data_IF_329881943956
#
_entry.id   IF_329881943956
#
_cell.length_a   1.000
_cell.length_b   1.000
_cell.length_c   1.000
_cell.angle_alpha   90.00
_cell.angle_beta   90.00
_cell.angle_gamma   90.00
#
_symmetry.space_group_name_H-M   'P 1'
#
loop_
_entity.id
_entity.type
_entity.pdbx_description
1 polymer ?
#
# COMPACT_ATOMS: atom_id res chain seq x y z
N UNK A 1 40.41 4.35 13.24
CA UNK A 1 40.62 5.54 12.13
C UNK A 1 41.93 5.99 12.48
N UNK A 2 42.40 6.65 10.81
CA UNK A 2 43.61 6.83 10.12
C UNK A 2 43.07 8.00 9.54
N UNK A 3 43.86 9.12 9.41
CA UNK A 3 43.81 10.48 9.08
C UNK A 3 44.43 11.89 9.44
N UNK A 4 44.73 12.94 8.83
CA UNK A 4 45.23 14.15 8.99
C UNK A 4 43.97 14.90 9.72
N UNK A 5 43.76 16.45 9.89
CA UNK A 5 43.08 17.17 9.71
C UNK A 5 42.39 17.49 8.44
N UNK A 6 42.62 17.15 7.33
CA UNK A 6 41.67 17.29 6.30
C UNK A 6 41.08 15.93 5.54
N UNK A 7 41.54 14.80 5.82
CA UNK A 7 41.08 13.56 5.55
C UNK A 7 41.12 12.59 6.94
N UNK A 8 39.44 12.08 7.03
CA UNK A 8 39.70 11.03 8.15
C UNK A 8 39.20 9.88 7.08
N UNK A 9 39.74 8.42 7.72
CA UNK A 9 39.52 7.19 7.18
C UNK A 9 38.41 6.63 8.11
N UNK A 10 37.89 5.82 8.50
CA UNK A 10 37.09 4.84 8.97
C UNK A 10 36.95 3.59 8.17
N UNK A 11 37.93 2.38 8.64
CA UNK A 11 38.04 1.30 8.26
C UNK A 11 36.77 0.14 8.92
N UNK A 12 36.61 0.04 9.99
CA UNK A 12 35.94 -0.69 10.69
C UNK A 12 34.69 0.73 11.86
N UNK A 13 34.19 0.89 10.97
CA UNK A 13 32.81 2.24 11.46
C UNK A 13 31.98 1.28 12.00
N UNK A 14 31.70 1.63 13.29
CA UNK A 14 30.48 0.99 14.46
C UNK A 14 29.75 2.02 14.81
N UNK A 15 28.47 2.16 14.12
CA UNK A 15 27.94 3.42 14.29
C UNK A 15 26.50 3.13 14.87
N UNK A 16 25.87 4.30 15.22
CA UNK A 16 24.05 4.10 15.74
C UNK A 16 23.85 5.38 14.79
N UNK A 17 22.89 5.28 13.79
CA UNK A 17 21.88 5.86 13.58
C UNK A 17 20.31 5.49 14.37
N UNK A 18 20.27 6.66 15.41
CA UNK A 18 19.10 6.38 16.18
C UNK A 18 19.28 5.10 17.13
N UNK A 19 18.03 4.16 16.81
CA UNK A 19 18.34 2.67 17.18
C UNK A 19 18.80 1.91 16.33
N UNK A 20 19.25 2.33 14.90
CA UNK A 20 19.33 1.02 13.78
C UNK A 20 21.43 1.26 14.11
N UNK A 21 21.58 0.11 14.50
CA UNK A 21 23.25 0.00 14.19
C UNK A 21 23.53 -0.25 12.72
N UNK A 22 24.51 0.77 12.97
CA UNK A 22 25.25 0.87 11.24
C UNK A 22 26.87 -0.01 10.93
N UNK A 23 27.23 -0.75 10.56
CA UNK A 23 28.23 -1.30 10.38
C UNK A 23 29.55 -0.55 8.73
N UNK A 24 30.80 -0.57 8.61
CA UNK A 24 30.75 -0.48 7.57
C UNK A 24 32.32 0.36 7.17
N UNK A 25 32.54 1.16 6.37
CA UNK A 25 33.70 2.01 6.06
C UNK A 25 32.95 3.65 5.47
N UNK A 26 33.37 4.61 6.51
CA UNK A 26 33.54 6.06 5.64
C UNK A 26 34.94 6.53 5.41
N UNK A 27 34.84 7.46 4.71
CA UNK A 27 36.06 8.31 4.60
C UNK A 27 35.61 10.10 4.03
N UNK A 28 36.06 10.55 5.13
CA UNK A 28 35.91 12.36 5.38
C UNK A 28 36.72 13.01 4.69
N UNK A 29 36.59 13.84 3.99
CA UNK A 29 37.51 14.95 3.42
C UNK A 29 37.02 15.99 3.53
N UNK A 30 37.98 17.06 4.28
CA UNK A 30 37.55 18.63 4.06
C UNK A 30 37.92 18.74 2.91
N UNK A 31 36.77 19.86 2.38
CA UNK A 31 36.80 20.32 0.69
C UNK A 31 37.14 21.90 1.59
N UNK A 32 37.56 22.16 0.44
CA UNK A 32 37.69 23.92 0.22
C UNK A 32 36.59 24.99 0.59
N UNK A 33 35.60 24.36 -0.18
CA UNK A 33 34.38 24.85 -0.17
C UNK A 33 33.40 23.96 0.77
N UNK A 34 33.21 22.11 -0.09
CA UNK A 34 32.63 21.56 0.78
C UNK A 34 32.97 20.46 1.12
N UNK A 35 32.75 19.96 2.25
CA UNK A 35 33.49 18.71 2.78
C UNK A 35 32.83 17.49 1.95
N UNK A 36 33.61 16.35 1.33
CA UNK A 36 33.23 15.30 1.19
C UNK A 36 32.96 13.75 1.76
N UNK A 37 31.76 13.14 1.86
CA UNK A 37 32.13 11.95 2.50
C UNK A 37 31.46 11.04 1.87
N UNK A 38 32.65 9.74 1.60
CA UNK A 38 32.12 8.67 0.98
C UNK A 38 32.02 7.48 1.98
N UNK A 39 30.61 6.56 1.60
CA UNK A 39 30.59 5.75 3.12
C UNK A 39 29.74 4.38 2.19
N UNK A 40 30.27 3.08 2.38
CA UNK A 40 29.81 1.85 2.20
C UNK A 40 29.26 1.35 3.51
N UNK A 41 27.52 1.21 3.56
CA UNK A 41 27.12 0.84 5.11
C UNK A 41 26.21 -0.38 5.15
N UNK A 42 26.60 -1.27 6.24
CA UNK A 42 26.06 -2.34 6.75
C UNK A 42 24.87 -1.87 7.38
N UNK A 43 23.17 -1.92 7.25
CA UNK A 43 22.39 -2.13 8.27
C UNK A 43 21.32 -3.32 8.56
N UNK A 44 21.04 -3.47 10.07
CA UNK A 44 20.19 -4.13 9.86
C UNK A 44 18.77 -3.72 9.21
N UNK A 45 17.71 -3.51 9.88
CA UNK A 45 16.12 -2.98 10.19
C UNK A 45 16.49 -1.47 9.89
N UNK A 46 15.79 -0.93 9.02
CA UNK A 46 16.48 0.83 8.97
C UNK A 46 14.41 0.98 9.09
N UNK A 47 14.20 1.78 10.09
CA UNK A 47 12.92 2.27 9.83
C UNK A 47 13.17 3.26 9.85
N UNK A 48 11.79 3.98 8.70
CA UNK A 48 12.09 5.74 8.32
C UNK A 48 10.98 6.32 9.44
N UNK A 49 9.84 5.80 10.01
CA UNK A 49 9.11 6.54 10.27
C UNK A 49 9.64 7.51 11.77
N UNK A 50 10.40 7.14 12.47
CA UNK A 50 10.92 7.81 13.41
C UNK A 50 11.85 8.57 13.59
N UNK A 51 12.54 8.87 12.17
CA UNK A 51 13.17 9.65 11.03
C UNK A 51 12.21 10.90 10.83
N UNK A 52 11.24 10.95 10.60
CA UNK A 52 9.88 12.29 9.99
C UNK A 52 9.41 12.69 10.91
N UNK A 53 9.14 13.87 10.59
CA UNK A 53 8.62 15.01 11.26
C UNK A 53 7.02 14.07 11.33
N UNK A 54 6.36 13.99 12.45
CA UNK A 54 4.80 13.65 12.99
C UNK A 54 4.03 14.22 11.93
N UNK A 55 3.49 13.43 10.93
CA UNK A 55 2.35 13.94 10.33
C UNK A 55 1.28 13.96 10.88
N UNK A 56 0.39 14.57 11.14
CA UNK A 56 -0.76 14.51 11.92
C UNK A 56 -1.17 14.08 10.82
N UNK A 57 -1.16 13.05 10.92
CA UNK A 57 -2.81 11.70 9.72
C UNK A 57 -4.34 12.00 10.48
N UNK A 58 -4.94 12.57 9.75
CA UNK A 58 -6.32 12.39 9.74
C UNK A 58 -7.08 11.10 9.03
N UNK A 59 -7.60 10.38 9.45
CA UNK A 59 -8.58 9.24 9.56
C UNK A 59 -7.82 7.52 9.66
N UNK A 60 -7.70 7.70 10.79
CA UNK A 60 -7.45 6.02 11.13
C UNK A 60 -8.69 5.12 10.79
N UNK A 61 -8.13 4.06 10.63
CA UNK A 61 -8.49 2.29 9.57
C UNK A 61 -9.80 2.34 10.61
N UNK A 62 -10.05 2.88 11.90
CA UNK A 62 -11.69 2.49 12.31
C UNK A 62 -12.92 2.47 11.70
N UNK A 63 -13.07 3.62 10.68
CA UNK A 63 -14.05 4.02 10.04
C UNK A 63 -14.65 2.56 9.18
N UNK A 64 -14.40 1.48 8.72
CA UNK A 64 -14.15 0.54 8.70
C UNK A 64 -15.50 -0.55 9.45
N UNK A 65 -14.72 0.06 10.74
CA UNK A 65 -15.44 -1.17 11.62
C UNK A 65 -17.00 -0.41 11.87
N UNK A 66 -17.11 0.71 11.44
CA UNK A 66 -18.37 1.49 12.00
C UNK A 66 -19.52 1.59 10.91
N UNK A 67 -18.80 0.67 10.20
CA UNK A 67 -19.84 0.74 8.50
C UNK A 67 -21.07 1.00 8.48
N UNK A 68 -22.29 1.32 8.11
CA UNK A 68 -23.86 1.60 8.18
C UNK A 68 -24.30 0.50 7.62
N UNK A 69 -23.97 -0.17 6.28
CA UNK A 69 -23.56 -1.48 5.52
C UNK A 69 -23.66 -2.77 6.64
N UNK A 70 -22.71 -2.61 7.77
CA UNK A 70 -22.46 -3.76 8.42
C UNK A 70 -23.08 -3.70 9.23
N UNK A 71 -23.65 -2.67 10.06
CA UNK A 71 -24.57 -2.34 10.92
C UNK A 71 -26.23 -3.15 10.15
N UNK A 72 -26.48 -2.16 9.22
CA UNK A 72 -27.95 -2.52 8.64
C UNK A 72 -27.72 -4.21 7.59
N UNK A 73 -27.14 -4.32 7.74
CA UNK A 73 -26.90 -6.31 7.98
C UNK A 73 -26.88 -6.81 9.00
N UNK A 74 -26.21 -6.30 9.84
CA UNK A 74 -26.43 -7.43 11.52
C UNK A 74 -28.62 -7.25 11.56
N UNK A 75 -29.08 -5.94 11.28
CA UNK A 75 -30.39 -5.61 11.29
C UNK A 75 -31.34 -6.00 10.68
N UNK A 76 -30.57 -6.58 9.33
CA UNK A 76 -31.45 -7.49 8.57
C UNK A 76 -31.57 -8.44 8.34
N UNK A 77 -30.47 -9.10 9.31
CA UNK A 77 -30.28 -10.68 9.68
C UNK A 77 -30.84 -11.07 10.94
N UNK A 78 -31.15 -10.07 11.97
CA UNK A 78 -31.82 -9.98 13.05
C UNK A 78 -33.38 -10.12 12.90
N UNK A 79 -33.52 -8.87 11.35
CA UNK A 79 -34.85 -9.15 11.03
C UNK A 79 -35.58 -10.45 10.31
N UNK A 80 -34.74 -10.92 9.42
CA UNK A 80 -35.03 -11.94 8.76
C UNK A 80 -35.32 -13.74 9.57
N UNK A 81 -34.73 -13.51 10.78
CA UNK A 81 -34.51 -14.34 11.77
C UNK A 81 -35.93 -14.37 13.11
N UNK A 82 -36.81 -13.39 12.91
CA UNK A 82 -37.97 -13.05 12.83
C UNK A 82 -39.22 -13.13 12.23
N UNK A 83 -38.94 -12.82 10.89
CA UNK A 83 -39.81 -12.77 10.03
C UNK A 83 -40.47 -13.97 10.47
N UNK A 84 -42.22 -14.17 10.24
CA UNK A 84 -42.96 -15.43 10.46
C UNK A 84 -43.21 -16.21 9.14
N UNK A 85 -42.79 -15.99 7.68
CA UNK A 85 -42.47 -16.36 6.56
C UNK A 85 -41.46 -17.51 6.35
N UNK A 86 -40.36 -17.35 7.58
CA UNK A 86 -39.40 -18.36 7.57
C UNK A 86 -40.25 -19.58 7.90
N UNK A 87 -40.47 -19.18 9.51
CA UNK A 87 -41.66 -20.26 9.98
C UNK A 87 -42.41 -21.15 9.51
N UNK A 88 -43.12 -20.66 9.03
CA UNK A 88 -43.71 -21.64 7.86
C UNK A 88 -43.09 -22.31 6.87
N UNK A 89 -41.99 -21.85 6.10
CA UNK A 89 -41.10 -22.80 5.42
C UNK A 89 -40.61 -23.77 6.04
N UNK A 90 -40.11 -23.65 7.20
CA UNK A 90 -39.28 -24.07 8.08
C UNK A 90 -40.29 -25.63 8.71
N UNK A 91 -41.73 -25.06 8.80
CA UNK A 91 -42.73 -25.87 9.26
C UNK A 91 -42.98 -27.06 8.72
N UNK A 92 -43.19 -26.56 6.83
CA UNK A 92 -43.50 -27.57 5.67
C UNK A 92 -42.32 -28.22 5.26
N UNK A 93 -41.34 -28.00 5.56
CA UNK A 93 -40.00 -29.50 5.21
C UNK A 93 -39.92 -29.84 6.44
N UNK A 94 -40.60 -29.83 7.94
CA UNK A 94 -40.52 -30.27 9.16
C UNK A 94 -40.98 -31.46 9.28
N UNK A 95 -42.44 -30.93 8.60
CA UNK A 95 -43.54 -32.32 8.46
C UNK A 95 -43.96 -33.23 7.40
N UNK A 96 -42.78 -33.30 6.68
CA UNK A 96 -41.98 -34.04 5.35
C UNK A 96 -41.57 -35.30 6.23
N UNK A 97 -40.72 -35.30 7.06
CA UNK A 97 -39.18 -36.09 7.53
C UNK A 97 -39.87 -36.77 8.83
N UNK A 98 -40.88 -36.84 9.43
CA UNK A 98 -41.16 -37.51 10.49
C UNK A 98 -41.90 -38.77 10.10
N UNK A 99 -41.13 -39.88 9.67
CA UNK A 99 -41.12 -41.14 9.65
C UNK A 99 -40.33 -41.95 10.00
N UNK A 100 -40.42 -42.60 10.91
CA UNK A 100 -39.90 -43.69 10.93
C UNK A 100 -37.98 -43.49 10.95
N UNK A 101 -37.18 -43.76 12.22
CA UNK A 101 -37.00 -45.11 13.40
C UNK A 101 -36.01 -44.98 14.37
N UNK A 102 -36.32 -45.14 15.60
CA UNK A 102 -35.04 -44.63 16.78
C UNK A 102 -33.62 -45.82 15.93
N UNK A 103 -32.43 -45.50 16.64
CA UNK A 103 -31.44 -46.07 17.42
C UNK A 103 -30.50 -45.50 18.26
N UNK A 104 -30.14 -45.00 19.55
CA UNK A 104 -29.13 -45.42 20.50
C UNK A 104 -28.01 -44.47 20.25
N UNK A 105 -27.17 -43.76 21.18
CA UNK A 105 -25.64 -43.44 21.84
C UNK A 105 -25.04 -44.61 22.53
N UNK A 106 -24.18 -44.93 22.54
CA UNK A 106 -23.52 -44.28 24.11
C UNK A 106 -21.44 -43.73 23.82
N UNK A 107 -20.89 -43.71 24.64
CA UNK A 107 -20.38 -42.28 25.37
C UNK A 107 -18.65 -42.01 25.52
N UNK A 108 -18.22 -41.03 25.43
CA UNK A 108 -17.20 -41.05 25.96
C UNK A 108 -16.31 -41.32 27.24
N UNK A 109 -15.22 -41.65 27.42
CA UNK A 109 -14.79 -41.30 29.02
C UNK A 109 -13.30 -40.37 28.93
N UNK A 110 -13.39 -40.36 30.21
CA UNK A 110 -12.67 -39.36 31.25
C UNK A 110 -11.19 -40.02 31.09
N UNK A 111 -10.00 -39.08 31.33
CA UNK A 111 -9.07 -39.34 31.64
C UNK A 111 -7.73 -38.31 32.49
N UNK A 112 -8.22 -37.42 33.41
CA UNK A 112 -6.84 -37.53 34.55
C UNK A 112 -5.79 -37.08 34.39
N UNK A 113 -5.13 -36.15 35.41
CA UNK A 113 -3.63 -36.29 35.10
C UNK A 113 -3.09 -34.92 35.45
N UNK A 114 -3.02 -34.66 36.96
CA UNK A 114 -2.37 -33.80 37.53
C UNK A 114 -0.90 -33.80 37.64
N UNK A 115 0.12 -33.14 37.62
CA UNK A 115 1.52 -33.01 38.32
C UNK A 115 1.88 -31.70 38.40
N UNK A 116 2.80 -31.13 39.73
CA UNK A 116 2.91 -29.56 40.22
C UNK A 116 3.83 -30.13 41.27
N UNK A 117 5.54 -29.95 41.04
CA UNK A 117 6.51 -29.66 42.11
C UNK A 117 7.43 -28.89 41.69
N UNK A 118 7.91 -27.68 42.59
CA UNK A 118 8.71 -26.96 43.10
C UNK A 118 10.13 -27.95 43.06
N UNK A 119 10.93 -26.91 42.44
CA UNK A 119 12.12 -26.32 43.99
C UNK A 119 13.12 -26.15 42.88
N UNK A 120 14.05 -25.23 43.76
CA UNK A 120 15.60 -24.47 43.80
C UNK A 120 16.49 -23.60 42.86
N UNK A 121 16.62 -22.63 42.74
CA UNK A 121 17.67 -21.90 42.87
C UNK A 121 19.34 -22.32 43.16
N UNK A 122 19.84 -21.58 41.97
CA UNK A 122 21.02 -21.06 42.66
C UNK A 122 21.49 -19.93 41.30
N UNK A 123 22.39 -18.63 41.90
CA UNK A 123 23.10 -17.89 41.45
C UNK A 123 24.49 -18.22 41.69
N UNK A 124 25.86 -17.19 40.79
CA UNK A 124 26.46 -17.31 41.39
C UNK A 124 26.73 -15.36 41.14
N UNK A 125 28.17 -14.84 41.26
CA UNK A 125 28.46 -13.95 42.20
C UNK A 125 28.98 -12.61 41.79
N UNK A 126 29.07 -11.65 42.56
CA UNK A 126 29.81 -9.72 42.41
C UNK A 126 31.44 -9.92 42.94
N UNK A 127 32.04 -9.58 41.83
CA UNK A 127 33.62 -8.76 42.42
C UNK A 127 33.66 -7.31 41.50
N UNK A 128 34.47 -6.40 41.70
CA UNK A 128 33.95 -5.40 42.58
C UNK A 128 34.88 -4.09 42.29
N UNK A 129 34.34 -3.11 43.33
CA UNK A 129 34.86 -1.56 42.29
C UNK A 129 36.62 -1.06 43.17
N UNK A 130 37.23 -0.42 42.36
CA UNK A 130 38.75 0.38 42.88
C UNK A 130 38.71 1.92 42.48
N UNK A 131 38.67 2.18 43.32
CA UNK A 131 39.19 3.84 43.21
C UNK A 131 40.50 4.38 43.14
N UNK A 132 41.72 4.60 42.50
CA UNK A 132 42.39 5.81 42.37
C UNK A 132 42.48 6.71 42.60
N UNK A 133 43.26 7.60 43.25
CA UNK A 133 43.31 9.76 42.78
C UNK A 133 44.77 9.53 42.09
N UNK A 134 44.93 10.85 41.34
CA UNK A 134 45.86 11.09 40.72
C UNK A 134 46.35 12.70 39.61
N UNK A 135 46.77 13.04 40.57
CA UNK A 135 46.74 14.68 39.82
C UNK A 135 47.91 14.69 38.84
N UNK A 136 47.80 15.51 37.82
CA UNK A 136 48.60 16.15 36.54
C UNK A 136 47.80 16.86 35.70
N UNK A 137 47.96 18.25 36.52
CA UNK A 137 47.23 19.16 35.22
C UNK A 137 48.48 19.53 34.41
N UNK A 138 48.56 19.01 33.09
CA UNK A 138 49.17 20.00 31.75
C UNK A 138 48.89 20.99 30.72
N UNK A 139 48.26 22.05 31.05
CA UNK A 139 47.84 23.42 30.12
C UNK A 139 48.28 23.08 28.98
N UNK A 140 47.58 22.58 27.93
CA UNK A 140 47.83 23.11 26.22
C UNK A 140 46.68 24.48 26.00
N UNK A 141 46.91 25.51 25.27
CA UNK A 141 45.94 26.44 25.07
C UNK A 141 45.03 26.06 24.25
N UNK A 142 43.54 26.59 24.80
CA UNK A 142 42.68 25.55 23.90
C UNK A 142 42.19 27.04 22.53
N UNK A 143 42.01 26.42 21.61
CA UNK A 143 41.39 27.50 20.26
C UNK A 143 40.26 27.65 20.71
N UNK A 144 40.26 29.25 20.88
CA UNK A 144 39.27 30.38 21.07
C UNK A 144 37.51 29.75 20.15
N UNK A 145 37.56 28.96 19.61
CA UNK A 145 36.43 28.31 19.03
C UNK A 145 35.64 27.32 19.62
N UNK A 146 36.43 26.41 20.63
CA UNK A 146 35.80 25.41 20.97
C UNK A 146 35.21 25.94 22.59
N UNK A 147 34.65 27.25 22.64
CA UNK A 147 33.54 27.95 23.49
C UNK A 147 32.67 26.74 23.84
N UNK A 148 32.30 26.12 25.17
CA UNK A 148 30.93 26.04 25.73
C UNK A 148 30.21 26.74 24.98
N UNK A 149 29.22 26.38 23.28
CA UNK A 149 27.97 26.60 23.65
C UNK A 149 27.29 25.24 23.97
N UNK A 150 26.96 25.43 25.79
CA UNK A 150 26.08 24.10 26.30
C UNK A 150 24.84 24.32 25.18
N UNK A 151 24.99 23.63 24.45
CA UNK A 151 24.09 23.30 23.41
C UNK A 151 22.42 23.22 24.12
N UNK A 152 21.57 24.38 24.06
CA UNK A 152 20.28 24.15 24.78
C UNK A 152 19.67 22.70 24.57
N UNK A 153 19.73 22.11 26.05
CA UNK A 153 19.17 20.77 25.78
C UNK A 153 17.70 20.83 24.98
N UNK A 154 17.82 20.26 23.88
CA UNK A 154 16.81 20.50 23.02
C UNK A 154 15.95 18.91 23.61
N UNK A 155 15.09 18.87 24.07
CA UNK A 155 14.29 17.96 24.63
C UNK A 155 13.24 17.19 23.63
N UNK A 156 13.51 17.59 22.33
CA UNK A 156 13.15 16.73 20.93
C UNK A 156 13.66 17.40 19.95
N UNK A 157 14.16 15.83 18.99
CA UNK A 157 14.83 16.40 17.71
C UNK A 157 13.76 17.57 16.89
N UNK A 158 12.74 17.31 16.75
CA UNK A 158 12.19 17.58 16.00
C UNK A 158 12.01 19.34 15.81
N UNK A 159 12.65 20.23 16.91
CA UNK A 159 12.91 21.36 17.02
C UNK A 159 14.22 22.34 16.57
N UNK A 160 15.18 20.96 16.33
CA UNK A 160 16.56 21.74 15.66
C UNK A 160 16.62 22.66 14.51
N UNK A 161 16.89 23.14 14.20
CA UNK A 161 17.15 24.26 13.01
C UNK A 161 17.36 23.75 11.58
N UNK A 162 17.94 22.65 11.68
CA UNK A 162 17.77 21.73 10.10
C UNK A 162 16.58 20.87 10.01
N UNK A 163 15.44 21.06 11.15
CA UNK A 163 14.46 20.17 11.24
C UNK A 163 13.47 20.89 10.18
N UNK A 164 13.70 22.36 10.59
CA UNK A 164 12.77 23.20 9.88
C UNK A 164 13.01 23.56 8.49
N UNK A 165 14.26 23.49 7.97
CA UNK A 165 14.70 23.83 6.80
C UNK A 165 15.71 22.43 6.77
N UNK A 166 14.85 21.05 6.00
CA UNK A 166 14.90 19.63 5.69
C UNK A 166 16.03 19.28 4.95
N UNK A 167 15.97 20.66 3.76
CA UNK A 167 16.77 20.59 2.30
C UNK A 167 17.93 21.20 3.08
N UNK A 168 17.76 22.27 3.63
CA UNK A 168 19.27 22.74 3.95
C UNK A 168 20.48 22.00 4.21
N UNK A 169 20.14 20.56 4.75
CA UNK A 169 20.98 19.85 5.16
C UNK A 169 21.74 19.44 3.44
N UNK A 170 21.06 18.91 2.56
CA UNK A 170 21.92 18.97 1.22
C UNK A 170 22.69 19.40 0.38
N UNK A 171 22.71 20.83 0.62
CA UNK A 171 23.63 21.73 0.34
C UNK A 171 24.77 21.59 1.63
N UNK A 172 24.81 21.20 2.43
CA UNK A 172 26.10 21.50 3.73
C UNK A 172 27.46 20.55 3.28
N UNK A 173 26.85 19.49 2.56
CA UNK A 173 28.39 18.21 2.27
C UNK A 173 28.22 17.72 1.07
N UNK A 174 28.78 16.97 0.24
CA UNK A 174 28.69 16.43 -0.73
C UNK A 174 28.86 14.78 -0.76
N UNK A 175 28.18 14.08 -0.96
CA UNK A 175 28.68 12.63 -0.46
C UNK A 175 28.11 11.78 -1.37
N UNK A 176 28.98 10.62 -1.31
CA UNK A 176 28.19 9.14 -1.87
C UNK A 176 28.28 8.18 -0.99
N UNK A 177 27.39 7.42 -0.90
CA UNK A 177 26.83 6.29 0.13
C UNK A 177 26.55 5.27 -1.10
N UNK A 178 26.88 3.85 -0.52
CA UNK A 178 26.47 2.70 -0.72
C UNK A 178 25.36 2.03 0.64
N UNK A 179 24.77 1.60 0.73
CA UNK A 179 24.21 1.24 1.74
C UNK A 179 23.34 -0.37 1.46
N UNK A 180 23.72 -1.20 2.01
CA UNK A 180 22.86 -2.58 2.00
C UNK A 180 22.15 -2.72 3.51
N UNK A 181 21.09 -2.78 3.37
CA UNK A 181 20.30 -3.40 4.34
C UNK A 181 19.66 -4.50 4.51
N UNK A 182 19.39 -5.28 6.21
CA UNK A 182 18.13 -6.23 5.58
C UNK A 182 16.96 -5.54 5.29
N UNK A 183 16.62 -4.95 5.65
CA UNK A 183 15.45 -4.20 5.50
C UNK A 183 15.16 -2.60 5.58
N UNK A 184 14.55 -1.75 4.37
CA UNK A 184 13.86 -0.73 4.59
C UNK A 184 12.92 -0.47 4.77
N UNK A 185 12.06 0.06 6.01
CA UNK A 185 10.43 -0.09 5.86
C UNK A 185 10.21 1.71 6.71
N UNK A 186 8.72 2.04 5.87
CA UNK A 186 8.27 3.69 5.75
C UNK A 186 6.66 3.09 5.89
N UNK A 187 6.21 3.32 7.06
CA UNK A 187 4.55 2.93 6.80
C UNK A 187 3.97 1.84 6.51
N UNK A 188 3.45 1.68 5.28
CA UNK A 188 2.95 0.29 4.70
C UNK A 188 3.91 -0.41 4.06
N UNK A 189 5.18 0.46 3.64
CA UNK A 189 6.07 0.05 2.57
C UNK A 189 7.26 -0.48 3.58
N UNK A 190 7.68 -2.26 3.10
CA UNK A 190 8.73 -2.64 3.22
C UNK A 190 9.02 -3.21 2.36
N UNK A 191 10.44 -2.45 2.62
CA UNK A 191 11.97 -3.47 0.93
C UNK A 191 12.61 -4.59 1.88
N UNK A 192 12.79 -5.19 1.42
CA UNK A 192 14.04 -6.48 2.14
C UNK A 192 14.71 -6.86 1.35
N UNK A 193 15.96 -6.80 1.81
CA UNK A 193 17.07 -6.84 1.00
C UNK A 193 17.35 -5.92 0.56
N UNK A 194 17.34 -4.68 0.99
CA UNK A 194 17.56 -3.60 0.38
C UNK A 194 18.64 -3.09 -0.16
N UNK A 195 19.63 -2.60 -1.39
CA UNK A 195 20.35 -2.12 -1.61
C UNK A 195 20.10 -0.78 -2.47
N UNK A 196 20.80 0.68 -1.70
CA UNK A 196 20.78 1.85 -2.33
C UNK A 196 22.10 2.53 -2.63
N UNK A 197 22.15 3.04 -3.86
CA UNK A 197 23.03 3.91 -4.36
C UNK A 197 22.71 5.46 -3.98
N UNK A 198 23.76 6.53 -3.72
CA UNK A 198 23.05 7.53 -3.47
C UNK A 198 24.26 8.36 -3.64
N UNK A 199 24.05 9.61 -4.51
CA UNK A 199 24.87 10.55 -4.22
C UNK A 199 24.72 12.35 -4.30
N UNK A 200 25.04 13.00 -3.27
CA UNK A 200 24.69 14.09 -3.25
C UNK A 200 25.83 15.05 -3.96
N UNK A 201 25.59 16.01 -4.39
CA UNK A 201 26.64 16.83 -4.76
C UNK A 201 25.80 18.32 -5.13
N UNK A 202 26.21 19.80 -4.79
CA UNK A 202 25.66 20.41 -4.58
C UNK A 202 24.57 21.16 -4.04
N UNK A 203 23.57 20.19 -3.44
CA UNK A 203 22.84 20.36 -2.77
C UNK A 203 21.50 19.63 -3.69
N UNK A 204 21.88 18.60 -4.99
CA UNK A 204 21.38 17.76 -5.89
C UNK A 204 21.87 16.17 -5.42
N UNK A 205 20.58 15.64 -4.50
CA UNK A 205 20.77 13.87 -4.37
C UNK A 205 20.10 13.76 -5.98
N UNK A 206 20.70 12.56 -5.79
CA UNK A 206 20.38 11.12 -6.89
C UNK A 206 20.25 9.75 -6.31
N UNK A 207 19.65 8.95 -6.56
CA UNK A 207 19.31 7.42 -6.06
C UNK A 207 19.79 6.70 -7.38
N UNK A 208 20.38 6.44 -7.82
CA UNK A 208 21.01 5.50 -8.86
C UNK A 208 20.62 4.40 -9.35
N UNK A 209 20.76 3.73 -8.18
CA UNK A 209 19.76 2.28 -7.90
C UNK A 209 19.40 2.03 -6.17
N UNK A 210 18.49 1.97 -6.91
CA UNK A 210 17.56 1.42 -5.06
C UNK A 210 16.65 0.04 -5.13
N UNK A 211 16.87 -1.31 -4.88
CA UNK A 211 16.79 -2.48 -5.10
C UNK A 211 16.56 -3.33 -3.45
N UNK A 212 15.48 -4.28 -3.92
CA UNK A 212 15.19 -4.85 -2.98
C UNK A 212 13.77 -5.85 -3.55
N UNK A 213 13.02 -6.42 -2.64
CA UNK A 213 12.15 -6.79 -2.05
C UNK A 213 10.59 -6.24 -2.09
N UNK A 214 9.42 -5.86 -2.17
CA UNK A 214 8.39 -5.03 -1.88
C UNK A 214 7.25 -6.33 -2.63
N UNK A 215 6.70 -6.56 -0.92
CA UNK A 215 5.39 -7.22 -1.51
C UNK A 215 5.31 -8.23 -2.09
N UNK A 216 6.20 -9.08 -1.59
CA UNK A 216 6.81 -10.34 -2.63
C UNK A 216 7.36 -10.25 -3.85
N UNK A 217 7.09 -9.11 -4.85
CA UNK A 217 8.10 -8.62 -5.77
C UNK A 217 9.69 -7.78 -5.92
N UNK A 218 9.42 -8.03 -7.08
CA UNK A 218 11.22 -7.30 -7.39
C UNK A 218 11.52 -6.03 -7.49
N UNK A 219 11.71 -5.01 -5.94
CA UNK A 219 11.84 -3.52 -6.70
C UNK A 219 13.15 -2.71 -7.34
N UNK A 220 12.89 -2.37 -8.71
CA UNK A 220 14.17 -1.44 -8.79
C UNK A 220 13.17 0.06 -8.72
N UNK A 221 14.42 1.41 -7.96
CA UNK A 221 13.88 2.56 -7.72
C UNK A 221 15.12 3.35 -8.59
N UNK A 222 14.27 4.40 -8.85
CA UNK A 222 15.38 5.50 -9.42
C UNK A 222 14.72 6.76 -8.67
N UNK A 223 16.03 8.09 -8.73
CA UNK A 223 15.13 9.13 -8.46
C UNK A 223 16.20 10.56 -8.28
N UNK A 224 15.74 11.67 -7.99
CA UNK A 224 16.41 12.80 -7.68
C UNK A 224 15.10 13.81 -6.82
N UNK A 225 16.85 14.17 -6.03
CA UNK A 225 15.72 15.79 -5.11
C UNK A 225 16.64 16.98 -5.27
N UNK A 226 16.48 17.71 -6.42
CA UNK A 226 17.33 19.17 -6.49
C UNK A 226 16.84 20.22 -5.19
N UNK A 227 17.25 20.50 -4.08
CA UNK A 227 17.17 20.83 -3.86
C UNK A 227 17.84 22.08 -3.84
N UNK A 228 18.96 22.37 -4.56
CA UNK A 228 19.88 24.03 -5.02
C UNK A 228 18.84 24.75 -5.84
N UNK A 229 17.83 23.73 -6.31
CA UNK A 229 16.57 25.05 -7.02
C UNK A 229 15.53 25.92 -5.96
N UNK A 230 15.32 27.01 -6.27
CA UNK A 230 14.55 27.98 -5.81
C UNK A 230 13.42 26.94 -4.80
N UNK A 231 12.89 26.25 -5.71
CA UNK A 231 11.41 25.74 -5.36
C UNK A 231 12.04 24.01 -5.16
N UNK A 232 12.55 23.24 -3.91
CA UNK A 232 12.74 22.18 -4.45
C UNK A 232 12.08 21.04 -5.66
N UNK A 233 12.81 20.30 -6.05
CA UNK A 233 12.39 18.94 -7.14
C UNK A 233 12.42 18.05 -7.06
N UNK A 234 11.36 17.25 -7.01
CA UNK A 234 11.46 15.69 -6.42
C UNK A 234 11.20 14.56 -7.81
N UNK A 235 12.07 13.74 -8.57
CA UNK A 235 11.44 13.08 -9.40
C UNK A 235 11.71 11.66 -8.79
N UNK A 236 11.17 10.65 -9.48
CA UNK A 236 11.22 9.20 -9.13
C UNK A 236 10.39 8.37 -10.43
N UNK A 237 11.25 7.43 -10.30
CA UNK A 237 10.94 6.18 -11.62
C UNK A 237 10.78 5.33 -10.43
N UNK A 238 10.11 3.84 -10.54
CA UNK A 238 9.44 3.39 -9.49
C UNK A 238 9.14 1.48 -10.37
N UNK A 239 9.84 1.08 -10.48
CA UNK A 239 8.74 -0.79 -11.19
C UNK A 239 9.35 -1.62 -9.79
N UNK A 240 7.78 -2.48 -10.21
CA UNK A 240 7.87 -3.51 -8.99
C UNK A 240 7.28 -4.63 -10.11
N UNK A 241 8.27 -5.46 -10.22
CA UNK A 241 8.23 -6.94 -10.74
C UNK A 241 7.26 -8.43 -9.96
N UNK A 242 5.86 -9.13 -10.12
CA UNK A 242 5.44 -9.96 -9.98
C UNK A 242 5.36 -9.93 -8.11
N UNK A 243 4.95 -8.63 -7.74
CA UNK A 243 3.98 -8.34 -6.26
C UNK A 243 2.93 -9.46 -6.32
N UNK A 244 2.38 -9.36 -5.17
CA UNK A 244 1.27 -10.27 -4.86
C UNK A 244 0.30 -9.07 -4.62
N UNK A 245 -0.52 -9.10 -5.58
CA UNK A 245 -2.11 -7.99 -5.94
C UNK A 245 -2.88 -8.02 -4.30
N UNK A 246 -2.93 -9.03 -3.91
CA UNK A 246 -4.13 -8.66 -2.71
C UNK A 246 -3.22 -8.37 -1.94
N UNK A 247 -2.10 -9.01 -1.43
CA UNK A 247 -1.13 -8.26 -0.26
C UNK A 247 -0.73 -6.75 -0.68
N UNK A 248 -0.32 -6.53 -1.86
CA UNK A 248 -0.57 -4.68 -1.96
C UNK A 248 -1.49 -4.30 -2.04
N UNK A 249 -3.07 -4.57 -2.77
CA UNK A 249 -4.12 -3.58 -2.21
C UNK A 249 -4.54 -3.72 -0.91
N UNK A 250 -4.05 -4.70 -0.35
CA UNK A 250 -4.63 -4.61 1.19
C UNK A 250 -4.09 -3.59 1.56
N UNK A 251 -2.95 -3.87 1.85
CA UNK A 251 -1.75 -3.25 2.50
C UNK A 251 -2.00 -1.24 2.20
N UNK A 252 -2.36 -0.92 0.97
CA UNK A 252 -2.58 0.55 0.35
C UNK A 252 -3.51 0.83 0.38
N UNK A 253 -4.60 0.05 0.15
CA UNK A 253 -6.00 0.68 -0.24
C UNK A 253 -7.41 -0.20 0.97
N UNK A 254 -6.59 -1.32 1.66
CA UNK A 254 -7.90 -2.21 2.23
C UNK A 254 -8.38 -3.12 1.36
N UNK A 255 -8.35 -3.24 0.18
CA UNK A 255 -8.95 -3.66 -0.98
C UNK A 255 -8.41 -5.49 -0.65
N UNK A 256 -8.96 -5.90 -0.39
CA UNK A 256 -9.00 -7.88 -0.40
C UNK A 256 -9.91 -8.64 -1.54
N UNK A 257 -9.92 -7.94 -2.88
CA UNK A 257 -11.22 -8.00 -3.54
C UNK A 257 -10.68 -9.11 -4.83
N UNK A 258 -8.98 -8.83 -4.79
CA UNK A 258 -8.14 -9.12 -6.10
C UNK A 258 -7.43 -10.06 -5.71
N UNK A 259 -6.55 -11.20 -6.48
CA UNK A 259 -6.00 -11.95 -5.87
C UNK A 259 -5.03 -12.20 -7.42
N UNK A 260 -3.40 -12.73 -7.49
CA UNK A 260 -2.83 -12.75 -8.72
C UNK A 260 -1.41 -12.26 -8.28
N UNK A 261 -0.35 -11.93 -9.80
CA UNK A 261 0.74 -11.74 -9.54
C UNK A 261 0.50 -9.70 -10.44
N UNK A 262 1.30 -8.97 -9.96
CA UNK A 262 1.32 -7.80 -10.31
C UNK A 262 2.48 -7.14 -10.68
N UNK A 263 2.39 -6.48 -11.75
CA UNK A 263 3.78 -5.44 -12.40
C UNK A 263 3.47 -4.40 -12.15
N UNK A 264 4.31 -3.35 -11.55
CA UNK A 264 4.06 -1.98 -11.35
C UNK A 264 5.24 -1.24 -12.23
N UNK A 265 4.48 0.04 -13.14
CA UNK A 265 5.70 1.32 -13.34
C UNK A 265 5.17 2.23 -13.24
N UNK A 266 5.80 3.32 -11.77
CA UNK A 266 5.08 4.61 -11.47
C UNK A 266 6.30 5.22 -12.13
N UNK A 267 5.59 6.53 -12.62
CA UNK A 267 6.54 8.10 -12.56
C UNK A 267 6.33 8.90 -11.59
N UNK A 268 6.49 9.97 -10.83
CA UNK A 268 6.65 10.49 -9.65
C UNK A 268 7.04 11.72 -9.51
N UNK A 269 6.59 12.83 -9.58
CA UNK A 269 7.00 14.02 -9.24
C UNK A 269 6.41 14.76 -8.35
N UNK A 270 7.27 15.71 -7.56
CA UNK A 270 6.87 16.73 -6.43
C UNK A 270 7.72 17.73 -6.81
N UNK A 271 7.52 19.20 -6.15
CA UNK A 271 8.11 20.13 -6.08
C UNK A 271 7.44 21.00 -4.42
N UNK A 272 8.31 21.39 -3.69
CA UNK A 272 7.98 22.17 -2.37
C UNK A 272 9.18 22.38 -1.47
N UNK A 273 9.42 23.11 -0.95
CA UNK A 273 9.80 23.87 0.51
C UNK A 273 10.48 22.76 1.33
N UNK A 274 9.26 21.89 1.38
CA UNK A 274 9.52 20.95 2.74
C UNK A 274 8.54 19.30 2.57
N UNK A 275 9.01 18.34 2.77
CA UNK A 275 8.84 16.98 2.59
C UNK A 275 7.62 16.98 2.31
N UNK A 276 6.70 17.62 3.45
CA UNK A 276 5.24 18.21 3.80
C UNK A 276 4.57 18.41 2.44
N UNK A 277 5.15 19.74 2.07
CA UNK A 277 5.10 20.25 0.72
C UNK A 277 4.85 19.20 -0.80
N UNK A 278 6.00 18.69 -0.55
CA UNK A 278 6.51 17.82 -1.56
C UNK A 278 5.24 16.33 -1.76
N UNK A 279 5.44 15.83 -0.08
CA UNK A 279 3.47 14.72 -0.42
C UNK A 279 2.28 15.40 -1.11
N UNK A 280 1.87 16.54 -0.14
CA UNK A 280 1.05 17.21 -0.88
C UNK A 280 0.51 17.53 -2.28
N UNK A 281 1.56 17.78 -2.86
CA UNK A 281 2.37 18.17 -4.14
C UNK A 281 2.17 16.86 -5.11
N UNK A 282 2.71 15.83 -4.54
CA UNK A 282 2.78 14.83 -5.52
C UNK A 282 2.11 14.12 -6.53
N UNK A 283 2.94 14.04 -7.69
CA UNK A 283 1.89 13.49 -8.70
C UNK A 283 2.66 12.53 -10.02
N UNK A 284 1.83 11.74 -9.89
CA UNK A 284 2.49 10.37 -11.01
C UNK A 284 1.72 9.64 -11.62
N UNK A 285 2.08 8.83 -12.43
CA UNK A 285 1.79 8.40 -13.33
C UNK A 285 1.93 6.53 -13.10
N UNK A 286 0.96 5.86 -13.10
CA UNK A 286 1.12 4.40 -12.67
C UNK A 286 0.83 3.46 -13.50
N UNK A 287 1.41 2.88 -14.48
CA UNK A 287 0.67 1.53 -14.82
C UNK A 287 0.93 0.58 -14.50
N UNK A 288 0.02 -0.02 -14.86
CA UNK A 288 0.60 -1.87 -13.78
C UNK A 288 -0.54 -2.69 -14.76
N UNK A 289 -0.29 -3.66 -14.70
CA UNK A 289 -0.38 -5.48 -15.38
C UNK A 289 -0.51 -6.44 -13.95
N UNK A 290 -1.66 -6.78 -14.02
CA UNK A 290 -1.87 -7.90 -13.47
C UNK A 290 -2.28 -9.21 -14.14
N UNK A 291 -1.99 -10.53 -14.13
CA UNK A 291 -2.01 -11.59 -14.65
C UNK A 291 -2.38 -12.97 -13.97
N UNK A 292 -3.30 -13.97 -14.25
CA UNK A 292 -3.99 -15.32 -14.14
C UNK A 292 -4.16 -15.01 -12.27
N UNK A 293 -4.86 -14.32 -12.66
CA UNK A 293 -6.28 -13.75 -11.16
C UNK A 293 -7.19 -14.22 -10.78
N UNK A 294 -7.67 -13.45 -10.05
CA UNK A 294 -9.37 -13.93 -9.50
C UNK A 294 -9.72 -12.81 -8.70
N UNK A 295 -10.81 -12.38 -9.18
CA UNK A 295 -12.01 -12.00 -8.32
C UNK A 295 -12.57 -12.13 -6.99
N UNK A 296 -12.31 -12.17 -6.05
CA UNK A 296 -13.43 -12.51 -4.99
C UNK A 296 -14.47 -11.46 -4.69
N UNK A 297 -15.18 -12.18 -4.04
CA UNK A 297 -17.26 -11.97 -3.69
C UNK A 297 -17.54 -11.39 -5.10
N UNK A 298 -17.29 -11.97 -5.95
CA UNK A 298 -17.81 -11.95 -7.36
C UNK A 298 -17.94 -13.61 -7.97
N UNK A 299 -19.41 -14.08 -8.74
CA UNK A 299 -19.23 -15.07 -9.10
C UNK A 299 -19.83 -14.60 -10.58
N UNK A 300 -19.44 -14.24 -11.49
CA UNK A 300 -19.62 -14.22 -13.21
C UNK A 300 -19.97 -15.21 -13.82
N UNK A 301 -20.11 -17.06 -13.19
CA UNK A 301 -20.40 -17.63 -13.70
C UNK A 301 -22.34 -17.90 -13.83
N UNK A 302 -22.29 -17.56 -12.13
CA UNK A 302 -24.06 -17.34 -11.94
C UNK A 302 -24.17 -16.64 -12.55
N UNK A 303 -24.08 -15.14 -12.76
CA UNK A 303 -24.33 -13.94 -13.60
C UNK A 303 -24.61 -14.29 -15.04
N UNK A 304 -23.72 -15.02 -15.78
CA UNK A 304 -24.07 -15.52 -17.27
C UNK A 304 -24.79 -16.17 -17.32
N UNK A 305 -25.17 -17.47 -15.96
CA UNK A 305 -26.49 -17.96 -16.50
C UNK A 305 -27.85 -17.28 -16.27
N UNK A 306 -27.64 -16.48 -15.33
CA UNK A 306 -29.07 -15.84 -15.17
C UNK A 306 -29.14 -14.84 -16.07
N UNK A 307 -28.42 -14.29 -16.88
CA UNK A 307 -28.45 -13.46 -18.31
C UNK A 307 -29.18 -14.30 -19.17
N UNK A 308 -28.33 -15.60 -19.39
CA UNK A 308 -29.18 -16.34 -20.22
C UNK A 308 -30.41 -16.77 -20.12
N UNK A 309 -30.69 -17.39 -18.52
CA UNK A 309 -32.50 -17.41 -18.56
C UNK A 309 -33.20 -15.93 -18.47
N UNK A 310 -32.13 -14.81 -18.68
CA UNK A 310 -32.69 -13.86 -18.93
C UNK A 310 -33.98 -13.39 -17.60
N UNK A 311 -33.85 -13.64 -16.24
CA UNK A 311 -34.27 -13.16 -15.04
C UNK A 311 -33.68 -11.46 -15.02
N UNK A 312 -34.37 -11.02 -13.81
CA UNK A 312 -34.19 -9.81 -13.56
C UNK A 312 -32.47 -9.75 -12.72
N UNK A 313 -31.96 -9.01 -13.05
CA UNK A 313 -30.61 -8.72 -12.53
C UNK A 313 -30.34 -8.29 -11.49
N UNK A 314 -30.66 -8.40 -10.57
CA UNK A 314 -30.15 -7.95 -9.14
C UNK A 314 -28.83 -8.33 -8.67
N UNK A 315 -28.00 -7.79 -7.85
CA UNK A 315 -26.91 -8.25 -6.65
C UNK A 315 -27.47 -9.00 -5.60
N UNK A 316 -27.55 -10.48 -6.03
CA UNK A 316 -27.76 -11.39 -4.72
C UNK A 316 -26.89 -12.10 -3.89
N UNK A 317 -26.99 -12.78 -2.92
CA UNK A 317 -26.01 -13.27 -2.26
C UNK A 317 -25.01 -14.74 -3.13
N UNK A 318 -25.66 -15.05 -3.83
CA UNK A 318 -25.43 -16.05 -5.01
C UNK A 318 -24.41 -15.40 -5.99
N UNK A 319 -24.72 -14.34 -6.40
CA UNK A 319 -23.53 -13.19 -7.77
C UNK A 319 -22.93 -12.48 -6.67
N UNK A 320 -23.01 -11.84 -5.74
CA UNK A 320 -22.23 -11.03 -4.64
C UNK A 320 -22.05 -11.64 -3.48
N UNK A 321 -21.20 -12.68 -2.74
CA UNK A 321 -21.03 -13.04 -1.50
C UNK A 321 -19.45 -13.50 -0.63
N UNK A 322 -19.46 -13.68 0.24
CA UNK A 322 -18.54 -14.48 1.10
C UNK A 322 -18.20 -15.77 0.03
N UNK A 323 -16.72 -16.19 -0.07
CA UNK A 323 -16.43 -17.65 -0.73
C UNK A 323 -16.79 -17.67 -2.41
N UNK A 324 -17.21 -16.50 -2.83
CA UNK A 324 -17.33 -16.64 -4.33
C UNK A 324 -16.61 -15.87 -4.98
N UNK A 325 -15.59 -16.35 -6.04
CA UNK A 325 -14.96 -16.21 -7.18
C UNK A 325 -14.88 -16.16 -8.47
N UNK A 326 -14.32 -15.51 -9.20
CA UNK A 326 -13.84 -15.57 -11.06
C UNK A 326 -13.03 -15.09 -11.45
N UNK A 327 -12.08 -15.71 -11.98
CA UNK A 327 -10.65 -15.79 -12.83
C UNK A 327 -10.80 -14.92 -13.53
N UNK A 328 -10.07 -14.15 -13.48
CA UNK A 328 -9.36 -13.13 -14.56
C UNK A 328 -7.82 -13.58 -15.42
N UNK A 329 -7.58 -13.34 -16.68
CA UNK A 329 -6.26 -13.92 -17.22
C UNK A 329 -5.54 -12.23 -17.13
N UNK A 330 -5.78 -10.89 -17.29
CA UNK A 330 -5.09 -10.15 -17.34
C UNK A 330 -6.22 -8.59 -16.80
N UNK A 331 -5.51 -7.97 -16.10
CA UNK A 331 -5.67 -6.76 -15.55
C UNK A 331 -5.03 -5.65 -15.83
N UNK A 332 -4.73 -4.42 -16.72
CA UNK A 332 -4.31 -4.00 -16.97
C UNK A 332 -4.62 -2.35 -16.89
N UNK A 333 -4.33 -1.49 -16.50
CA UNK A 333 -4.56 0.02 -17.23
C UNK A 333 -3.07 1.04 -16.40
N UNK A 334 -3.72 2.70 -16.42
CA UNK A 334 -3.30 3.72 -16.42
C UNK A 334 -3.75 4.06 -14.61
N UNK A 335 -2.99 4.71 -14.22
CA UNK A 335 -3.71 5.56 -12.85
C UNK A 335 -3.01 6.89 -12.54
N UNK A 336 -3.52 7.72 -12.82
CA UNK A 336 -2.90 9.02 -12.57
C UNK A 336 -3.08 9.20 -11.62
N UNK A 337 -2.24 10.01 -10.15
CA UNK A 337 -2.26 10.47 -8.86
C UNK A 337 -1.76 12.09 -9.52
N UNK A 338 -2.65 12.90 -9.02
CA UNK A 338 -2.78 14.17 -8.65
C UNK A 338 -2.64 15.38 -6.96
N UNK A 339 -1.44 15.89 -7.16
CA UNK A 339 -1.81 16.36 -5.70
C UNK A 339 -2.03 18.19 -5.90
N UNK A 340 -3.03 18.17 -5.13
CA UNK A 340 -3.36 19.60 -4.99
C UNK A 340 -2.93 20.51 -4.13
N UNK A 341 -2.96 21.62 -4.32
CA UNK A 341 -1.96 22.55 -3.31
C UNK A 341 -3.02 23.88 -3.55
N UNK A 342 -3.99 24.31 -2.72
CA UNK A 342 -4.94 25.43 -3.39
C UNK A 342 -5.02 26.16 -1.59
N UNK A 343 -4.66 27.59 -1.27
CA UNK A 343 -5.54 28.21 -0.25
C UNK A 343 -4.75 27.44 0.91
N UNK A 344 -3.62 26.81 1.34
CA UNK A 344 -3.56 26.21 2.47
C UNK A 344 -4.73 24.73 2.12
N UNK A 345 -5.18 24.59 1.28
CA UNK A 345 -6.40 22.76 1.24
C UNK A 345 -5.09 22.19 0.14
N UNK A 346 -5.05 21.23 1.24
CA UNK A 346 -4.09 20.30 0.20
C UNK A 346 -5.33 19.40 -0.14
N UNK A 347 -5.08 18.41 -1.16
CA UNK A 347 -5.87 17.32 -2.08
C UNK A 347 -4.99 16.09 -2.88
N UNK A 348 -5.25 14.85 -2.73
CA UNK A 348 -5.25 13.95 -3.97
C UNK A 348 -6.30 13.29 -4.61
N UNK A 349 -6.28 13.52 -5.78
CA UNK A 349 -7.11 12.94 -6.91
C UNK A 349 -6.41 11.65 -7.46
N UNK A 350 -7.12 10.65 -7.55
CA UNK A 350 -6.57 9.63 -8.18
C UNK A 350 -7.59 9.27 -9.26
N UNK A 351 -7.23 9.10 -10.82
CA UNK A 351 -7.98 8.87 -11.81
C UNK A 351 -7.15 7.58 -12.81
N UNK A 352 -8.16 6.98 -13.21
CA UNK A 352 -8.27 5.71 -14.48
C UNK A 352 -9.15 5.95 -15.46
N UNK A 353 -8.78 5.55 -17.02
CA UNK A 353 -9.81 6.29 -17.34
C UNK A 353 -10.02 4.76 -18.77
N UNK A 354 -8.75 3.53 -18.65
CA UNK A 354 -8.49 2.61 -19.27
C UNK A 354 -8.55 1.08 -18.46
N UNK A 355 -8.60 0.89 -17.13
CA UNK A 355 -8.88 -0.33 -16.17
C UNK A 355 -9.07 -1.27 -16.98
N UNK A 356 -8.60 -2.33 -17.41
CA UNK A 356 -8.81 -3.35 -18.48
C UNK A 356 -8.67 -4.58 -17.62
N UNK A 357 -9.76 -5.23 -17.59
CA UNK A 357 -9.61 -6.88 -16.84
C UNK A 357 -10.22 -8.01 -18.21
N UNK A 358 -9.60 -8.71 -18.39
CA UNK A 358 -10.03 -10.09 -19.14
C UNK A 358 -9.99 -11.26 -18.64
N UNK A 359 -11.14 -12.46 -19.06
CA UNK A 359 -11.26 -13.34 -17.97
C UNK A 359 -11.61 -14.62 -18.98
N UNK A 360 -11.97 -15.87 -18.72
CA UNK A 360 -12.87 -16.58 -19.40
C UNK A 360 -14.16 -16.51 -19.52
N UNK A 361 -14.51 -15.83 -18.63
CA UNK A 361 -16.06 -15.44 -18.39
C UNK A 361 -16.60 -14.02 -19.00
N UNK A 362 -15.84 -13.55 -19.19
CA UNK A 362 -15.92 -12.20 -19.68
C UNK A 362 -14.71 -10.91 -19.74
N UNK A 363 -15.42 -9.65 -20.23
CA UNK A 363 -14.45 -8.88 -20.08
C UNK A 363 -14.69 -7.46 -19.84
N UNK A 364 -14.24 -6.58 -19.12
CA UNK A 364 -14.64 -5.20 -18.76
C UNK A 364 -13.55 -3.87 -18.52
N UNK A 365 -14.36 -2.80 -18.57
CA UNK A 365 -13.44 -1.66 -18.40
C UNK A 365 -13.84 -1.05 -17.71
N UNK A 366 -13.18 -0.40 -16.53
CA UNK A 366 -13.36 0.46 -15.40
C UNK A 366 -12.72 2.17 -15.30
N UNK A 367 -13.59 3.02 -15.30
CA UNK A 367 -13.00 4.69 -15.01
C UNK A 367 -13.80 4.83 -13.51
N UNK A 368 -12.88 5.66 -13.07
CA UNK A 368 -12.37 5.83 -11.91
C UNK A 368 -11.97 7.01 -11.92
N UNK A 369 -12.82 8.00 -10.96
CA UNK A 369 -12.20 8.82 -10.14
C UNK A 369 -12.77 8.94 -8.53
N UNK A 370 -11.39 9.80 -8.19
CA UNK A 370 -11.42 9.11 -6.67
C UNK A 370 -10.84 10.53 -5.84
N UNK A 371 -11.51 10.99 -5.24
CA UNK A 371 -11.13 12.36 -5.08
C UNK A 371 -11.07 12.31 -3.12
N UNK A 372 -9.75 12.32 -2.72
CA UNK A 372 -9.88 12.37 -1.14
C UNK A 372 -9.75 13.13 -0.57
N UNK A 373 -9.80 14.56 -1.20
CA UNK A 373 -9.69 15.99 -0.23
C UNK A 373 -11.63 16.21 -0.41
N UNK A 374 -12.32 15.46 -1.07
CA UNK A 374 -13.40 15.60 -0.52
C UNK A 374 -13.92 14.22 0.29
N UNK A 375 -13.86 13.11 0.43
CA UNK A 375 -13.83 11.99 0.25
C UNK A 375 -15.06 11.57 -0.36
N UNK A 376 -14.57 11.44 -1.89
CA UNK A 376 -15.98 11.08 -2.54
C UNK A 376 -14.65 10.35 -3.97
N UNK A 377 -15.93 9.95 -4.37
CA UNK A 377 -15.79 8.78 -5.44
C UNK A 377 -16.47 8.79 -6.73
N UNK A 378 -15.91 8.65 -8.21
CA UNK A 378 -16.97 7.86 -8.96
C UNK A 378 -16.16 6.76 -9.83
N UNK A 379 -17.22 5.63 -9.82
CA UNK A 379 -16.74 4.68 -10.37
C UNK A 379 -17.91 3.85 -11.53
N UNK A 380 -17.23 3.99 -12.32
CA UNK A 380 -18.40 2.82 -13.76
C UNK A 380 -17.61 1.88 -14.54
N UNK A 381 -17.54 0.60 -14.18
CA UNK A 381 -17.01 -0.54 -14.86
C UNK A 381 -18.40 -1.23 -15.41
N UNK A 382 -18.27 -1.46 -17.13
CA UNK A 382 -18.89 -2.32 -17.33
C UNK A 382 -18.28 -3.33 -18.56
N UNK A 383 -19.15 -4.33 -17.73
CA UNK A 383 -19.26 -5.53 -18.00
C UNK A 383 -19.81 -6.07 -19.54
N UNK A 384 -18.58 -6.90 -20.17
CA UNK A 384 -19.19 -7.52 -21.33
C UNK A 384 -19.44 -9.37 -21.40
N UNK A 385 -20.10 -10.12 -20.98
CA UNK A 385 -20.50 -11.46 -20.37
C UNK A 385 -19.69 -12.45 -21.93
N UNK A 386 -18.68 -12.69 -21.50
CA UNK A 386 -18.52 -13.94 -22.81
C UNK A 386 -19.43 -14.46 -23.64
N UNK A 387 -20.53 -14.93 -22.52
CA UNK A 387 -21.82 -15.75 -23.56
C UNK A 387 -22.71 -14.84 -24.10
N UNK A 388 -22.22 -13.21 -24.40
CA UNK A 388 -22.95 -12.51 -25.14
C UNK A 388 -21.94 -11.42 -25.94
N UNK A 389 -21.46 -12.00 -26.56
CA UNK A 389 -20.52 -11.09 -27.23
C UNK A 389 -20.70 -9.68 -28.05
N UNK A 390 -22.18 -10.06 -28.46
CA UNK A 390 -22.80 -9.14 -29.31
C UNK A 390 -23.86 -8.00 -28.44
N UNK A 391 -24.00 -8.54 -27.56
CA UNK A 391 -25.11 -7.46 -26.53
C UNK A 391 -24.34 -6.08 -25.97
N UNK A 392 -24.86 -4.88 -25.68
CA UNK A 392 -24.77 -4.07 -24.51
C UNK A 392 -24.26 -4.76 -23.69
N UNK A 393 -22.96 -3.72 -22.90
CA UNK A 393 -22.52 -4.16 -21.30
C UNK A 393 -23.44 -3.84 -20.58
N UNK A 394 -23.67 -4.80 -19.30
CA UNK A 394 -23.90 -4.71 -17.93
C UNK A 394 -23.06 -3.73 -17.15
N UNK A 395 -23.73 -2.49 -16.59
CA UNK A 395 -23.05 -1.58 -16.45
C UNK A 395 -23.04 -1.48 -14.71
N UNK A 396 -21.77 -1.53 -14.14
CA UNK A 396 -21.68 -1.68 -12.41
C UNK A 396 -21.28 0.08 -12.64
N UNK A 397 -21.69 0.86 -11.13
CA UNK A 397 -21.73 1.91 -11.15
C UNK A 397 -21.62 2.61 -9.75
N UNK A 398 -20.52 2.75 -9.06
CA UNK A 398 -20.12 3.72 -7.79
C UNK A 398 -20.14 5.25 -7.46
N UNK A 399 -20.95 6.04 -6.50
CA UNK A 399 -20.91 7.13 -6.37
C UNK A 399 -21.02 7.73 -4.80
N UNK A 400 -20.73 8.64 -4.34
CA UNK A 400 -20.82 9.37 -2.81
C UNK A 400 -19.44 9.32 -2.35
N UNK A 401 -19.85 9.26 -0.88
CA UNK A 401 -18.84 8.98 0.06
C UNK A 401 -17.31 8.10 -0.28
N UNK A 402 -16.06 7.80 -0.12
CA UNK A 402 -15.33 6.77 -0.59
C UNK A 402 -15.23 5.84 0.78
N UNK A 403 -15.63 6.31 2.23
CA UNK A 403 -16.04 5.44 2.98
C UNK A 403 -16.93 4.56 2.82
N UNK A 404 -18.35 5.26 2.14
CA UNK A 404 -19.52 4.51 1.68
C UNK A 404 -20.09 4.14 0.38
N UNK A 405 -19.17 4.10 -0.56
CA UNK A 405 -20.17 4.08 -2.15
C UNK A 405 -20.65 3.35 -2.22
N UNK A 406 -22.08 4.31 -3.01
CA UNK A 406 -22.91 3.57 -3.00
C UNK A 406 -23.39 2.78 -4.49
N UNK A 407 -23.42 1.74 -4.14
CA UNK A 407 -23.23 0.36 -5.40
C UNK A 407 -24.44 0.72 -6.17
N UNK A 408 -24.64 0.46 -7.40
CA UNK A 408 -25.97 0.53 -8.40
C UNK A 408 -25.68 -0.60 -9.62
N UNK A 409 -26.28 -1.04 -10.50
CA UNK A 409 -26.22 -2.37 -11.74
C UNK A 409 -27.32 -1.95 -12.15
N UNK A 410 -27.03 -1.44 -13.53
CA UNK A 410 -27.56 -1.28 -14.67
C UNK A 410 -27.68 -2.09 -15.89
N UNK A 411 -28.64 -2.75 -16.18
CA UNK A 411 -28.41 -4.15 -17.23
C UNK A 411 -29.80 -3.83 -17.77
N UNK A 412 -30.55 -2.71 -17.96
CA UNK A 412 -31.50 -2.31 -19.01
C UNK A 412 -31.25 -2.58 -20.50
N UNK A 413 -30.15 -2.22 -20.56
CA UNK A 413 -30.02 -1.63 -22.14
C UNK A 413 -29.74 -3.38 -22.61
N UNK A 414 -29.11 -4.38 -21.19
CA UNK A 414 -28.39 -5.43 -21.70
C UNK A 414 -30.19 -5.98 -22.03
N UNK A 415 -30.87 -6.11 -21.11
CA UNK A 415 -31.64 -6.58 -20.86
C UNK A 415 -33.03 -6.23 -22.38
N UNK A 416 -32.82 -5.54 -22.91
CA UNK A 416 -33.94 -4.99 -24.00
C UNK A 416 -33.32 -5.49 -25.26
N UNK A 417 -32.02 -5.78 -25.12
CA UNK A 417 -31.34 -5.96 -26.48
C UNK A 417 -31.59 -7.87 -26.62
N UNK A 418 -31.90 -8.37 -25.88
CA UNK A 418 -32.08 -9.53 -25.99
C UNK A 418 -32.66 -10.35 -27.45
N UNK A 419 -31.70 -11.11 -27.73
CA UNK A 419 -31.86 -11.54 -29.30
C UNK A 419 -33.20 -12.71 -28.69
N UNK A 420 -33.94 -12.73 -29.89
CA UNK A 420 -35.72 -13.48 -30.05
C UNK A 420 -34.89 -15.13 -29.74
N UNK A 421 -34.85 -16.13 -29.30
CA UNK A 421 -34.67 -17.68 -29.24
C UNK A 421 -35.16 -18.47 -30.32
N UNK A 422 -35.84 -17.37 -31.38
CA UNK A 422 -36.37 -18.37 -32.52
C UNK A 422 -35.16 -18.15 -33.92
N UNK A 423 -34.33 -17.06 -33.87
CA UNK A 423 -33.43 -17.17 -34.47
C UNK A 423 -31.98 -17.62 -34.15
N UNK A 424 -32.24 -19.09 -34.43
CA UNK A 424 -30.88 -19.71 -34.94
C UNK A 424 -30.54 -19.36 -36.28
N UNK A 425 -29.63 -18.59 -36.31
CA UNK A 425 -29.30 -18.44 -37.81
C UNK A 425 -27.80 -18.97 -38.05
N UNK A 426 -27.44 -19.55 -38.55
CA UNK A 426 -26.09 -19.87 -39.04
C UNK A 426 -25.43 -18.96 -40.14
N UNK A 427 -24.68 -17.64 -39.21
CA UNK A 427 -23.96 -17.14 -39.60
C UNK A 427 -22.19 -16.64 -39.03
N UNK A 428 -21.45 -17.25 -39.90
CA UNK A 428 -19.93 -16.83 -39.26
C UNK A 428 -19.84 -15.18 -39.47
N UNK A 429 -19.65 -15.01 -37.99
CA UNK A 429 -18.66 -13.65 -37.95
C UNK A 429 -17.58 -13.07 -38.71
N UNK A 430 -17.48 -11.73 -39.45
CA UNK A 430 -16.48 -10.85 -39.92
C UNK A 430 -16.05 -10.33 -38.72
N UNK A 431 -14.72 -9.77 -38.53
CA UNK A 431 -14.77 -9.14 -37.50
C UNK A 431 -14.42 -7.59 -37.84
N UNK A 432 -15.49 -7.03 -37.40
CA UNK A 432 -15.34 -5.01 -37.42
C UNK A 432 -15.80 -4.15 -36.64
N UNK A 433 -14.05 -3.54 -36.30
CA UNK A 433 -14.49 -2.09 -35.82
C UNK A 433 -15.11 -1.71 -34.20
N UNK A 434 -14.12 -1.76 -33.14
CA UNK A 434 -14.47 -0.84 -31.97
C UNK A 434 -14.89 0.64 -32.30
N UNK A 435 -15.79 1.00 -32.08
CA UNK A 435 -16.03 2.58 -32.29
C UNK A 435 -15.63 2.92 -30.65
N UNK A 436 -14.51 4.40 -31.07
CA UNK A 436 -13.77 4.76 -29.39
C UNK A 436 -15.41 5.99 -29.78
N UNK A 437 -15.71 6.48 -29.10
CA UNK A 437 -16.39 7.75 -29.12
C UNK A 437 -17.30 7.93 -27.39
N UNK A 438 -16.71 7.82 -26.09
CA UNK A 438 -17.31 8.58 -24.94
C UNK A 438 -17.27 9.86 -25.12
N UNK A 439 -18.08 11.15 -24.63
CA UNK A 439 -17.88 12.27 -24.44
C UNK A 439 -17.14 12.19 -22.72
N UNK A 440 -16.31 13.54 -22.93
CA UNK A 440 -16.01 13.69 -21.91
C UNK A 440 -17.02 15.11 -21.41
N UNK A 441 -17.28 14.70 -19.70
CA UNK A 441 -17.94 15.50 -19.46
C UNK A 441 -17.05 16.82 -19.28
N UNK A 442 -17.72 18.24 -19.16
CA UNK A 442 -16.97 19.83 -18.56
C UNK A 442 -16.53 19.53 -17.36
#
# INVERSE_FOLDING_TARGET
MRGDTGRIAIEDLRARLGSIPLTGTALWQAGEDRPHLKATLKAGEVTLNPLLPATKTVVSGDALAAHPLLKAMAEARRGAQKSPALKQTQEQTQKKNTGTTNRSSPPSPAGTGNWLVEDAIQRPPPVPNRRSSGKGVFLMPRPLWLASAKAPGMKNVADAPWFQRPFALLSAFDAELDLAAAAVAYDVWRVEGAHGQVTLKGGSMRVSAFTGTLFGGTLALTGSLDAAADTPKLAAVVEVKGADLRETLERIAGLRALEGRLDVNAEWAAQGDSPQAMGQALTGVVRFKGENGRVRGFDMAVLNRRLAAGDAIVLTPQIVGKGLSTPFRSLSGTIHVIGHVTDHVTGTTVRTGDLRMTGPTGQSVTVATLDWSKAEGVVRTEIWPSAFPDAPPVTVRADGSLAALRWTLDAAAFQRHRPDPSQTIDHHPTPSVIRQNLPLPN
#
